data_IF_063449873043
#
_entry.id   IF_063449873043
#
_cell.length_a   1.000
_cell.length_b   1.000
_cell.length_c   1.000
_cell.angle_alpha   90.00
_cell.angle_beta   90.00
_cell.angle_gamma   90.00
#
_symmetry.space_group_name_H-M   'P 1'
#
loop_
_entity.id
_entity.type
_entity.pdbx_description
1 polymer ?
#
# COMPACT_ATOMS: atom_id res chain seq x y z
N UNK A 1 2.12 10.21 -15.41
CA UNK A 1 1.73 11.11 -14.18
C UNK A 1 2.97 9.79 -14.07
N UNK A 2 3.77 10.59 -12.83
CA UNK A 2 5.12 10.31 -11.93
C UNK A 2 4.66 8.79 -11.19
N UNK A 3 4.94 7.81 -11.31
CA UNK A 3 4.94 6.79 -10.68
C UNK A 3 5.87 5.96 -10.09
N UNK A 4 6.27 5.21 -9.20
CA UNK A 4 6.80 4.41 -8.57
C UNK A 4 6.74 2.70 -9.71
N UNK A 5 7.62 2.05 -10.27
CA UNK A 5 7.29 1.06 -10.85
C UNK A 5 8.18 -0.42 -10.37
N UNK A 6 7.24 -1.36 -10.55
CA UNK A 6 7.61 -2.33 -10.01
C UNK A 6 7.37 -3.67 -10.92
N UNK A 7 8.09 -4.44 -11.14
CA UNK A 7 8.09 -5.86 -12.06
C UNK A 7 7.41 -6.79 -10.89
N UNK A 8 6.35 -7.76 -11.11
CA UNK A 8 6.16 -8.92 -10.45
C UNK A 8 5.08 -9.47 -11.32
N UNK A 9 5.19 -10.86 -10.71
CA UNK A 9 3.75 -11.23 -11.19
C UNK A 9 2.50 -10.96 -10.74
N UNK A 10 1.27 -10.48 -11.06
CA UNK A 10 0.18 -10.27 -10.53
C UNK A 10 -0.22 -11.69 -9.09
N UNK A 11 -0.59 -12.10 -9.77
CA UNK A 11 -1.15 -13.66 -8.85
C UNK A 11 -0.20 -13.33 -7.95
N UNK A 12 1.26 -13.45 -7.69
CA UNK A 12 1.91 -14.39 -6.60
C UNK A 12 1.95 -12.78 -6.18
N UNK A 13 1.57 -11.84 -6.15
CA UNK A 13 2.14 -10.08 -5.84
C UNK A 13 0.51 -10.31 -4.99
N UNK A 14 -0.67 -10.39 -5.25
CA UNK A 14 -2.05 -10.97 -4.77
C UNK A 14 -1.53 -11.94 -3.39
N UNK A 15 -1.49 -12.68 -3.57
CA UNK A 15 -0.80 -13.93 -2.73
C UNK A 15 0.06 -13.72 -1.76
N UNK A 16 1.03 -13.22 -1.95
CA UNK A 16 2.01 -12.42 -0.78
C UNK A 16 1.42 -11.43 -0.24
N UNK A 17 0.22 -10.34 -0.49
CA UNK A 17 -0.31 -9.68 0.00
C UNK A 17 -1.46 -9.93 0.54
N UNK A 18 -2.06 -11.22 0.34
CA UNK A 18 -2.72 -11.81 1.52
C UNK A 18 -2.91 -12.49 2.48
N UNK A 19 -1.73 -12.65 2.57
CA UNK A 19 -0.80 -13.67 3.65
C UNK A 19 -1.03 -13.09 5.19
N UNK A 20 -1.63 -13.67 5.98
CA UNK A 20 -1.64 -13.46 7.41
C UNK A 20 -0.17 -12.16 7.90
N UNK A 21 0.48 -12.93 7.43
CA UNK A 21 1.99 -11.77 8.08
C UNK A 21 1.93 -10.48 7.90
N UNK A 22 1.47 -10.14 6.06
CA UNK A 22 1.79 -9.06 5.12
C UNK A 22 -0.22 -8.32 6.32
N UNK A 23 -1.22 -8.61 6.45
CA UNK A 23 -2.51 -8.34 6.49
C UNK A 23 -2.43 -7.93 8.63
N UNK A 24 -1.45 -8.78 9.34
CA UNK A 24 -1.05 -8.36 10.64
C UNK A 24 -0.69 -6.97 10.88
N UNK A 25 0.69 -6.96 9.58
CA UNK A 25 1.58 -6.32 9.90
C UNK A 25 1.25 -4.63 9.24
N UNK A 26 0.16 -4.73 8.12
CA UNK A 26 -1.07 -3.56 8.00
C UNK A 26 -1.90 -3.09 8.96
N UNK A 27 -2.10 -3.78 9.83
CA UNK A 27 -3.53 -3.72 11.22
C UNK A 27 -2.37 -2.47 11.65
N UNK A 28 -0.82 -3.41 12.28
CA UNK A 28 -0.28 -2.68 12.99
C UNK A 28 0.08 -1.24 13.02
N UNK A 29 0.32 -1.01 11.10
CA UNK A 29 1.25 0.30 10.61
C UNK A 29 0.10 1.03 10.68
N UNK A 30 -1.43 0.66 10.24
CA UNK A 30 -2.61 1.35 10.35
C UNK A 30 -2.76 2.34 11.61
N UNK A 31 -3.10 1.31 13.06
CA UNK A 31 -3.00 1.71 14.11
C UNK A 31 -2.05 2.29 14.73
N UNK A 32 -0.98 2.66 14.12
CA UNK A 32 0.20 3.71 14.56
C UNK A 32 0.03 4.89 13.91
N UNK A 33 -0.65 4.99 12.21
CA UNK A 33 -0.73 6.07 11.25
C UNK A 33 -1.69 6.87 11.30
N UNK A 34 -3.64 6.22 12.05
CA UNK A 34 -4.55 7.01 11.55
C UNK A 34 -4.13 8.04 13.15
N UNK A 35 -3.82 7.95 14.14
CA UNK A 35 -4.18 8.64 15.08
C UNK A 35 -3.08 10.18 14.56
N UNK A 36 -2.46 10.01 13.63
CA UNK A 36 -1.26 10.83 13.60
C UNK A 36 -1.87 11.92 12.16
N UNK A 37 -2.95 11.64 11.37
CA UNK A 37 -3.60 12.01 9.87
C UNK A 37 -4.30 13.42 10.57
N UNK A 38 -4.51 14.32 9.97
CA UNK A 38 -5.50 15.42 10.04
C UNK A 38 -6.60 15.19 8.93
N UNK A 39 -6.15 14.46 8.16
CA UNK A 39 -7.48 14.53 6.82
C UNK A 39 -8.43 13.33 7.68
N UNK A 40 -9.57 13.92 8.31
CA UNK A 40 -10.58 13.14 8.70
C UNK A 40 -11.29 12.02 6.89
N UNK A 41 -11.85 12.59 6.33
CA UNK A 41 -11.62 11.68 4.70
C UNK A 41 -10.68 10.91 4.68
N UNK A 42 -9.90 10.86 4.75
CA UNK A 42 -8.36 9.91 4.67
C UNK A 42 -8.40 8.93 6.05
N UNK A 43 -8.36 9.41 6.97
CA UNK A 43 -9.19 8.27 8.36
C UNK A 43 -10.26 7.40 7.76
N UNK A 44 -11.50 8.02 7.77
CA UNK A 44 -12.76 7.42 7.72
C UNK A 44 -12.26 6.58 6.46
N UNK A 45 -11.68 6.41 5.72
CA UNK A 45 -11.18 5.52 4.50
C UNK A 45 -10.38 4.37 4.75
N UNK A 46 -9.14 5.00 5.57
CA UNK A 46 -8.09 3.84 6.01
C UNK A 46 -8.99 3.07 7.31
N UNK A 47 -9.69 3.69 8.08
CA UNK A 47 -10.52 3.17 9.03
C UNK A 47 -11.75 1.84 8.76
N UNK A 48 -12.03 2.01 7.30
CA UNK A 48 -13.25 1.18 6.43
C UNK A 48 -12.03 -0.01 6.22
N UNK A 49 -10.53 0.67 5.58
CA UNK A 49 -9.45 -0.69 5.26
C UNK A 49 -9.08 -1.62 6.18
N UNK A 50 -8.95 -0.80 7.42
CA UNK A 50 -8.60 -2.01 8.43
C UNK A 50 -9.97 -2.91 8.97
N UNK A 51 -11.23 -3.13 8.46
CA UNK A 51 -11.93 -3.38 8.90
C UNK A 51 -12.00 -4.71 7.52
N UNK A 52 -11.95 -4.40 6.64
CA UNK A 52 -11.56 -5.11 5.13
C UNK A 52 -10.79 -5.87 5.63
N UNK A 53 -9.62 -5.72 6.06
CA UNK A 53 -8.30 -6.47 6.31
C UNK A 53 -8.38 -7.28 7.18
N UNK A 54 -9.20 -6.87 8.00
CA UNK A 54 -9.55 -8.14 9.57
C UNK A 54 -10.48 -8.63 9.25
N UNK A 55 -11.66 -8.67 8.12
CA UNK A 55 -12.54 -9.10 7.68
C UNK A 55 -11.46 -10.11 6.62
N UNK A 56 -10.36 -10.10 6.04
CA UNK A 56 -9.53 -10.87 4.76
C UNK A 56 -8.60 -11.94 5.99
N UNK A 57 -8.25 -11.63 7.31
CA UNK A 57 -7.73 -12.45 8.18
C UNK A 57 -8.82 -13.67 8.87
N UNK A 58 -10.22 -13.02 8.95
CA UNK A 58 -10.90 -14.17 9.36
C UNK A 58 -11.63 -15.05 7.62
N UNK A 59 -11.50 -14.33 6.91
CA UNK A 59 -12.36 -15.53 5.63
C UNK A 59 -12.31 -15.24 4.38
N UNK A 60 -10.52 -14.73 4.92
CA UNK A 60 -9.53 -15.09 3.13
C UNK A 60 -9.98 -13.95 1.98
N UNK A 61 -8.83 -13.19 1.34
CA UNK A 61 -8.87 -12.15 0.71
C UNK A 61 -9.71 -12.77 -0.63
N UNK A 62 -9.66 -14.33 -1.11
CA UNK A 62 -10.79 -14.57 -2.16
C UNK A 62 -12.01 -14.82 -1.38
N UNK A 63 -12.61 -14.92 -0.41
CA UNK A 63 -13.89 -14.74 -0.07
C UNK A 63 -14.42 -13.42 -0.14
N UNK A 64 -13.60 -12.47 -0.06
CA UNK A 64 -13.77 -10.90 0.15
C UNK A 64 -13.86 -10.63 -1.15
N UNK A 65 -12.76 -10.98 -2.19
CA UNK A 65 -12.76 -10.60 -3.57
C UNK A 65 -14.42 -11.11 -4.67
N UNK A 66 -14.76 -12.02 -3.91
CA UNK A 66 -15.88 -12.60 -4.71
C UNK A 66 -17.33 -11.92 -4.28
N UNK A 67 -17.04 -11.33 -2.73
CA UNK A 67 -18.09 -10.81 -2.44
C UNK A 67 -18.47 -9.36 -2.88
N UNK A 68 -16.77 -8.58 -2.94
CA UNK A 68 -17.20 -6.91 -3.21
C UNK A 68 -15.54 -6.97 -3.85
N UNK A 69 -15.32 -6.74 -5.21
CA UNK A 69 -14.37 -7.28 -5.85
C UNK A 69 -13.49 -5.56 -5.41
N UNK A 70 -14.14 -4.51 -5.82
CA UNK A 70 -14.07 -3.30 -5.27
C UNK A 70 -13.07 -2.65 -4.26
N UNK A 71 -13.93 -3.18 -3.40
CA UNK A 71 -13.70 -2.54 -1.86
C UNK A 71 -12.30 -3.67 -1.50
N UNK A 72 -12.31 -4.98 -2.05
CA UNK A 72 -11.04 -5.56 -2.34
C UNK A 72 -10.04 -5.04 -2.70
N UNK A 73 -9.85 -4.48 -4.11
CA UNK A 73 -8.76 -4.14 -4.63
C UNK A 73 -8.44 -2.71 -4.64
N UNK A 74 -9.50 -2.45 -4.05
CA UNK A 74 -8.54 -1.00 -3.03
C UNK A 74 -7.52 -1.78 -1.84
N UNK A 75 -8.15 -2.25 -1.05
CA UNK A 75 -7.38 -2.90 0.11
C UNK A 75 -6.05 -3.26 -0.85
N UNK A 76 -6.44 -4.34 -1.32
CA UNK A 76 -4.84 -4.73 -2.31
C UNK A 76 -3.82 -3.78 -2.61
N UNK A 77 -4.55 -2.81 -3.35
CA UNK A 77 -4.31 -1.40 -3.48
C UNK A 77 -2.98 -0.78 -2.81
N UNK A 78 -3.99 -0.84 -1.30
CA UNK A 78 -3.25 -0.42 -0.14
C UNK A 78 -2.59 -1.27 0.69
N UNK A 79 -2.73 -2.16 0.87
CA UNK A 79 -2.03 -2.97 1.47
C UNK A 79 -0.37 -2.90 0.46
N UNK A 80 -0.22 -2.73 -0.72
CA UNK A 80 0.66 -2.89 -1.54
C UNK A 80 1.23 -1.12 -1.20
N UNK A 81 0.94 -0.57 -1.22
CA UNK A 81 1.51 0.87 -0.81
C UNK A 81 1.82 0.79 0.56
N UNK A 82 1.38 0.22 1.45
CA UNK A 82 2.11 0.31 3.03
C UNK A 82 3.09 -0.45 2.76
N UNK A 83 3.12 -1.48 2.79
CA UNK A 83 4.22 -2.52 1.84
C UNK A 83 5.23 -2.21 1.84
N UNK A 84 5.68 -1.51 0.58
CA UNK A 84 6.83 -0.79 -0.07
C UNK A 84 6.71 0.51 0.50
N UNK A 85 6.12 1.21 1.07
CA UNK A 85 6.67 1.77 1.98
C UNK A 85 7.40 1.65 3.04
N UNK A 86 6.64 0.54 3.88
CA UNK A 86 7.69 0.12 5.10
C UNK A 86 8.99 -0.86 4.85
N UNK A 87 9.46 -1.46 3.41
CA UNK A 87 10.25 -2.13 2.73
C UNK A 87 10.01 -3.60 3.10
N UNK A 88 8.54 -4.23 3.28
CA UNK A 88 8.07 -5.29 3.84
C UNK A 88 8.77 -6.04 2.22
N UNK A 89 8.98 -7.98 3.20
CA UNK A 89 9.36 -8.33 1.84
C UNK A 89 8.35 -9.38 1.21
N UNK A 90 8.24 -8.73 -0.60
CA UNK A 90 7.43 -9.30 -0.86
C UNK A 90 7.89 -9.66 -2.42
N UNK A 91 7.04 -10.55 -3.49
CA UNK A 91 7.81 -10.49 -4.63
C UNK A 91 7.92 -9.90 -5.68
N UNK A 92 8.30 -8.46 -5.95
CA UNK A 92 8.41 -7.46 -6.62
C UNK A 92 10.03 -6.90 -6.55
N UNK A 93 10.16 -6.27 -7.78
CA UNK A 93 11.42 -5.83 -8.52
C UNK A 93 11.54 -4.59 -8.39
N UNK A 94 11.74 -3.23 -7.69
CA UNK A 94 11.33 -1.89 -7.73
C UNK A 94 12.82 -1.80 -9.35
N UNK A 95 11.92 -0.82 -10.11
CA UNK A 95 12.28 -0.37 -11.19
C UNK A 95 12.52 1.07 -11.01
N UNK A 96 13.08 1.78 -12.03
CA UNK A 96 13.16 3.03 -11.68
C UNK A 96 11.52 3.56 -12.46
N UNK A 97 11.68 4.79 -11.12
CA UNK A 97 10.98 6.07 -11.26
C UNK A 97 10.63 6.39 -12.83
N UNK A 98 9.32 6.70 -13.50
CA UNK A 98 9.00 7.04 -14.83
C UNK A 98 7.85 7.39 -15.12
N UNK A 99 7.31 8.35 -15.78
CA UNK A 99 6.21 8.80 -16.39
C UNK A 99 5.32 7.74 -16.72
N UNK A 100 4.38 7.35 -16.17
CA UNK A 100 3.57 6.14 -16.77
C UNK A 100 2.06 7.21 -17.65
N UNK A 101 1.66 6.52 -18.51
CA UNK A 101 0.49 7.25 -19.28
C UNK A 101 -0.73 5.69 -18.37
N UNK A 102 -1.37 6.82 -17.91
CA UNK A 102 -2.57 5.49 -17.57
C UNK A 102 -3.64 5.47 -17.95
N UNK A 103 -4.29 6.98 -18.84
CA UNK A 103 -5.48 6.83 -19.65
C UNK A 103 -5.30 5.13 -20.29
N UNK A 104 -6.61 4.20 -19.84
CA UNK A 104 -7.22 3.10 -20.40
C UNK A 104 -6.57 2.18 -19.93
N UNK A 105 -5.71 2.50 -18.34
CA UNK A 105 -5.05 1.16 -17.99
C UNK A 105 -5.85 0.55 -16.81
N UNK A 106 -5.68 -0.18 -16.40
CA UNK A 106 -6.38 -1.48 -15.64
C UNK A 106 -6.22 -0.71 -14.12
N UNK A 107 -6.97 -0.21 -13.23
CA UNK A 107 -6.87 0.23 -11.67
C UNK A 107 -7.09 -1.13 -10.55
N UNK A 108 -5.93 -0.81 -9.65
CA UNK A 108 -5.75 -1.70 -9.01
C UNK A 108 -5.75 -3.74 -9.60
N UNK A 109 -5.01 -4.53 -8.75
CA UNK A 109 -4.79 -5.77 -9.17
C UNK A 109 -5.45 -6.35 -9.31
N UNK A 110 -7.00 -6.27 -9.14
CA UNK A 110 -8.10 -7.38 -9.53
C UNK A 110 -9.10 -6.39 -10.44
N UNK A 111 -8.61 -4.97 -11.06
CA UNK A 111 -9.11 -4.86 -12.37
C UNK A 111 -10.90 -3.78 -11.59
N UNK A 112 -10.47 -4.00 -10.35
CA UNK A 112 -12.18 -3.49 -10.20
C UNK A 112 -12.07 -2.19 -9.54
N UNK A 113 -10.77 -1.26 -8.90
CA UNK A 113 -10.69 -0.24 -7.70
C UNK A 113 -11.27 0.86 -8.59
N UNK A 114 -12.60 1.50 -7.60
CA UNK A 114 -13.19 2.26 -8.12
C UNK A 114 -12.14 3.81 -7.26
N UNK A 115 -11.42 3.58 -5.65
CA UNK A 115 -10.77 4.89 -5.54
C UNK A 115 -10.00 5.51 -5.73
N UNK A 116 -9.78 6.67 -5.14
CA UNK A 116 -8.95 8.17 -5.45
C UNK A 116 -8.00 8.20 -4.51
N UNK A 117 -8.19 7.77 -3.19
CA UNK A 117 -8.09 8.30 -2.17
C UNK A 117 -6.80 7.36 -1.53
N UNK A 118 -5.98 7.85 -1.45
CA UNK A 118 -4.88 7.36 -0.48
C UNK A 118 -3.59 7.11 -1.33
N UNK A 119 -3.71 5.66 -2.31
CA UNK A 119 -3.13 5.11 -3.22
C UNK A 119 -3.62 5.00 -4.54
N UNK A 120 -2.87 4.87 -5.54
CA UNK A 120 -3.79 4.25 -7.27
C UNK A 120 -2.36 3.16 -7.63
N UNK A 121 -2.87 2.54 -7.75
CA UNK A 121 -1.98 0.80 -8.75
C UNK A 121 -2.90 0.59 -9.97
N UNK A 122 -1.84 0.78 -11.23
CA UNK A 122 -2.15 0.16 -12.76
C UNK A 122 -1.76 -0.97 -12.93
N UNK A 123 -1.74 -1.91 -13.42
CA UNK A 123 -1.20 -2.68 -14.35
C UNK A 123 -0.90 -2.41 -15.85
N UNK A 124 0.55 -1.97 -16.15
CA UNK A 124 1.16 -1.73 -16.85
C UNK A 124 0.82 -2.55 -18.42
N UNK A 125 1.38 -3.58 -18.12
CA UNK A 125 1.56 -5.15 -18.36
C UNK A 125 1.50 -5.90 -17.54
N UNK A 126 1.78 -7.36 -18.47
CA UNK A 126 1.48 -8.50 -17.53
C UNK A 126 2.39 -9.19 -16.43
N UNK A 127 3.56 -8.02 -16.08
CA UNK A 127 4.27 -7.95 -15.28
C UNK A 127 4.99 -7.04 -14.62
N UNK A 128 4.35 -5.64 -15.32
CA UNK A 128 4.78 -4.27 -14.30
C UNK A 128 3.43 -3.84 -14.10
N UNK A 129 3.43 -3.56 -12.23
CA UNK A 129 2.81 -2.49 -11.91
C UNK A 129 2.87 -0.64 -11.53
N UNK A 130 2.37 -0.16 -11.76
CA UNK A 130 2.45 1.33 -11.11
C UNK A 130 1.68 2.02 -10.65
N UNK A 131 2.51 2.33 -9.01
CA UNK A 131 2.03 3.08 -8.09
C UNK A 131 2.00 4.45 -7.93
N UNK A 132 1.06 5.04 -7.74
CA UNK A 132 1.15 6.19 -7.47
C UNK A 132 0.45 6.68 -5.86
N UNK A 133 1.32 7.52 -4.86
CA UNK A 133 1.30 7.69 -3.18
C UNK A 133 0.36 9.00 -3.07
N UNK A 134 -0.87 9.37 -3.56
CA UNK A 134 -1.21 10.74 -2.65
C UNK A 134 -1.45 10.87 -1.08
N UNK A 135 -0.78 9.93 -0.16
CA UNK A 135 -0.76 10.12 0.83
C UNK A 135 0.56 10.65 1.08
N UNK A 136 0.70 11.74 1.61
CA UNK A 136 1.50 12.73 1.80
C UNK A 136 1.83 12.30 3.41
N UNK A 137 2.53 11.51 3.70
CA UNK A 137 2.95 11.74 5.34
C UNK A 137 3.18 12.93 5.66
N UNK A 138 2.91 13.79 6.83
CA UNK A 138 3.21 14.69 7.00
C UNK A 138 4.43 14.87 7.65
N UNK A 139 5.40 15.56 6.60
CA UNK A 139 6.74 15.28 7.19
C UNK A 139 7.41 14.14 8.51
N UNK A 140 7.40 13.10 8.02
CA UNK A 140 8.11 12.31 9.12
C UNK A 140 9.27 13.10 8.89
N UNK A 141 9.97 13.98 9.27
CA UNK A 141 10.88 14.94 9.69
C UNK A 141 12.13 13.81 9.84
N UNK A 142 12.87 14.32 8.83
CA UNK A 142 14.27 13.33 9.11
C UNK A 142 14.91 13.09 10.15
N UNK A 143 14.51 11.89 10.83
CA UNK A 143 14.80 11.19 12.54
C UNK A 143 16.46 10.79 11.86
N UNK A 144 17.19 12.08 12.01
CA UNK A 144 18.39 11.82 11.50
C UNK A 144 19.56 10.91 12.33
N UNK A 145 19.87 10.18 11.98
CA UNK A 145 20.58 9.35 12.82
C UNK A 145 21.80 9.78 12.85
N UNK A 146 22.18 10.66 13.54
CA UNK A 146 23.30 10.82 14.51
C UNK A 146 23.42 10.78 16.05
N UNK A 147 23.60 9.08 15.60
CA UNK A 147 24.62 8.25 17.08
C UNK A 147 25.93 8.43 16.32
N UNK A 148 26.68 9.78 16.48
CA UNK A 148 27.77 9.91 16.66
C UNK A 148 28.12 11.33 17.76
N UNK A 149 28.54 10.65 19.42
CA UNK A 149 29.75 9.94 19.54
C UNK A 149 30.08 11.28 20.24
N UNK A 150 30.70 10.87 21.45
CA UNK A 150 31.71 11.66 22.07
C UNK A 150 31.65 12.70 22.99
N UNK A 151 31.88 12.89 24.09
CA UNK A 151 32.71 13.59 25.02
C UNK A 151 32.55 14.58 26.16
N UNK A 152 32.40 13.78 27.10
CA UNK A 152 32.48 14.85 28.25
C UNK A 152 33.56 16.01 28.19
N UNK A 153 33.20 16.84 29.37
CA UNK A 153 33.55 17.98 29.54
C UNK A 153 32.92 19.26 29.80
N UNK A 154 32.92 20.26 31.29
CA UNK A 154 33.33 20.47 32.46
C UNK A 154 32.49 20.40 33.37
#
# INVERSE_FOLDING_TARGET
MRCELYRTDPAALIEALSSERVLRDYLSAQEAEIPVIADRPLVAFLRRLNGLAAQALASGVTALAKRDPAHTDALLTDLFAVATWNRWELPVERLPESEVETDGLQRGLLGADPGREGASLWLVDHATVALARAREAADVAEWDHDRHGGACQH
#
